data_IF_569227736872
#
_entry.id   IF_569227736872
#
_cell.length_a   1.000
_cell.length_b   1.000
_cell.length_c   1.000
_cell.angle_alpha   90.00
_cell.angle_beta   90.00
_cell.angle_gamma   90.00
#
_symmetry.space_group_name_H-M   'P 1'
#
loop_
_entity.id
_entity.type
_entity.pdbx_description
1 polymer ?
2 water ?
#
# COMPACT_ATOMS: atom_id res chain seq x y z
N UNK A 7 -12.74 -28.24 7.70
CA UNK A 7 -13.35 -29.08 6.61
C UNK A 7 -14.74 -28.58 6.20
N UNK A 8 -15.07 -28.68 4.91
CA UNK A 8 -16.37 -28.23 4.37
C UNK A 8 -16.52 -26.72 4.14
N UNK A 9 -15.47 -25.97 4.46
CA UNK A 9 -15.44 -24.53 4.14
C UNK A 9 -15.04 -24.32 2.70
N UNK A 10 -15.75 -23.40 2.04
CA UNK A 10 -15.56 -23.08 0.65
C UNK A 10 -14.91 -21.71 0.52
N UNK A 11 -13.78 -21.65 -0.18
CA UNK A 11 -13.12 -20.37 -0.38
C UNK A 11 -13.15 -20.05 -1.86
N UNK A 12 -13.62 -18.85 -2.22
CA UNK A 12 -13.67 -18.49 -3.62
C UNK A 12 -12.61 -17.44 -3.76
N UNK A 13 -11.85 -17.40 -4.85
CA UNK A 13 -10.85 -16.34 -4.95
C UNK A 13 -10.80 -15.75 -6.33
N UNK A 14 -10.30 -14.52 -6.44
CA UNK A 14 -10.09 -13.99 -7.77
C UNK A 14 -8.82 -13.19 -7.77
N UNK A 15 -7.85 -13.66 -8.55
CA UNK A 15 -6.54 -13.02 -8.58
C UNK A 15 -6.02 -13.10 -9.98
N UNK A 16 -5.30 -12.08 -10.42
CA UNK A 16 -4.76 -12.12 -11.77
C UNK A 16 -3.72 -13.25 -11.89
N UNK A 17 -3.48 -13.74 -13.11
CA UNK A 17 -2.42 -14.73 -13.32
C UNK A 17 -1.12 -14.33 -12.66
N UNK A 18 -0.82 -13.05 -12.74
CA UNK A 18 0.45 -12.46 -12.31
C UNK A 18 0.56 -12.49 -10.81
N UNK A 19 -0.50 -12.02 -10.13
CA UNK A 19 -0.56 -12.07 -8.66
C UNK A 19 -0.47 -13.52 -8.11
N UNK A 20 -1.22 -14.43 -8.72
CA UNK A 20 -1.12 -15.89 -8.38
C UNK A 20 0.32 -16.40 -8.41
N UNK A 21 1.03 -16.01 -9.44
CA UNK A 21 2.40 -16.41 -9.68
C UNK A 21 3.33 -15.82 -8.60
N UNK A 22 3.23 -14.52 -8.33
CA UNK A 22 4.06 -13.89 -7.27
C UNK A 22 3.84 -14.54 -5.91
N UNK A 23 2.60 -14.77 -5.56
CA UNK A 23 2.27 -15.37 -4.26
C UNK A 23 2.50 -16.90 -4.23
N UNK A 24 2.70 -17.55 -5.38
CA UNK A 24 2.65 -19.04 -5.44
C UNK A 24 1.31 -19.48 -4.85
N UNK A 25 0.27 -18.78 -5.25
CA UNK A 25 -1.08 -18.98 -4.73
C UNK A 25 -1.70 -20.35 -4.99
N UNK A 26 -1.37 -20.98 -6.09
CA UNK A 26 -1.96 -22.34 -6.24
C UNK A 26 -1.43 -23.32 -5.19
N UNK A 27 -0.18 -23.15 -4.78
CA UNK A 27 0.34 -24.01 -3.70
C UNK A 27 -0.40 -23.71 -2.40
N UNK A 28 -0.76 -22.42 -2.20
CA UNK A 28 -1.54 -22.02 -1.05
C UNK A 28 -2.95 -22.60 -1.12
N UNK A 29 -3.56 -22.58 -2.30
CA UNK A 29 -4.90 -23.16 -2.46
C UNK A 29 -4.86 -24.63 -2.09
N UNK A 30 -3.82 -25.34 -2.54
CA UNK A 30 -3.78 -26.80 -2.32
C UNK A 30 -3.56 -27.09 -0.85
N UNK A 31 -2.76 -26.25 -0.20
CA UNK A 31 -2.63 -26.32 1.24
C UNK A 31 -3.99 -26.31 1.96
N UNK A 32 -4.78 -25.27 1.72
CA UNK A 32 -6.18 -25.22 2.15
C UNK A 32 -6.97 -26.49 1.88
N UNK A 33 -6.79 -27.10 0.72
CA UNK A 33 -7.53 -28.32 0.37
C UNK A 33 -7.19 -29.50 1.29
N UNK A 34 -5.93 -29.55 1.72
CA UNK A 34 -5.45 -30.59 2.63
C UNK A 34 -5.96 -30.41 4.06
N UNK A 35 -6.44 -29.20 4.35
CA UNK A 35 -7.07 -28.86 5.63
C UNK A 35 -8.59 -29.11 5.58
N UNK A 36 -9.07 -29.63 4.46
CA UNK A 36 -10.46 -30.01 4.32
C UNK A 36 -11.31 -29.00 3.58
N UNK A 37 -10.70 -27.88 3.18
CA UNK A 37 -11.46 -26.82 2.48
C UNK A 37 -11.68 -27.13 1.00
N UNK A 38 -12.75 -26.57 0.46
CA UNK A 38 -12.92 -26.50 -0.97
C UNK A 38 -12.46 -25.09 -1.39
N UNK A 39 -11.76 -25.01 -2.53
CA UNK A 39 -11.20 -23.77 -2.99
C UNK A 39 -11.56 -23.70 -4.46
N UNK A 40 -12.24 -22.63 -4.84
CA UNK A 40 -12.66 -22.47 -6.21
C UNK A 40 -12.21 -21.14 -6.79
N UNK A 41 -11.75 -21.16 -8.03
CA UNK A 41 -11.40 -19.91 -8.71
C UNK A 41 -12.69 -19.34 -9.21
N UNK A 42 -13.08 -18.16 -8.75
CA UNK A 42 -14.32 -17.58 -9.24
C UNK A 42 -14.21 -17.08 -10.68
N UNK A 43 -15.13 -17.54 -11.52
CA UNK A 43 -15.35 -16.89 -12.80
C UNK A 43 -16.38 -15.79 -12.63
N UNK A 44 -15.90 -14.54 -12.62
CA UNK A 44 -16.77 -13.39 -12.38
C UNK A 44 -17.65 -13.05 -13.58
N UNK A 45 -17.40 -13.69 -14.72
CA UNK A 45 -18.22 -13.49 -15.92
C UNK A 45 -19.48 -14.39 -15.93
N UNK A 46 -19.48 -15.43 -15.09
CA UNK A 46 -20.68 -16.24 -14.83
C UNK A 46 -21.34 -15.80 -13.51
N UNK A 47 -22.61 -16.21 -13.26
CA UNK A 47 -23.22 -15.92 -11.95
C UNK A 47 -22.53 -16.66 -10.77
N UNK A 48 -22.46 -16.00 -9.63
CA UNK A 48 -21.62 -16.43 -8.50
C UNK A 48 -22.35 -17.39 -7.57
N UNK A 49 -23.67 -17.26 -7.51
CA UNK A 49 -24.51 -18.27 -6.83
C UNK A 49 -24.17 -19.68 -7.32
N UNK A 50 -24.17 -19.86 -8.64
CA UNK A 50 -23.92 -21.15 -9.29
C UNK A 50 -22.65 -21.83 -8.81
N UNK A 51 -21.75 -21.02 -8.25
CA UNK A 51 -20.41 -21.44 -7.89
C UNK A 51 -20.36 -21.51 -6.37
N UNK A 52 -21.45 -21.09 -5.74
CA UNK A 52 -21.60 -21.09 -4.27
C UNK A 52 -21.98 -22.42 -3.64
N UNK A 53 -22.25 -22.43 -2.32
CA UNK A 53 -22.15 -21.29 -1.41
C UNK A 53 -20.69 -20.96 -1.17
N UNK A 54 -20.42 -19.78 -0.64
CA UNK A 54 -19.05 -19.37 -0.34
C UNK A 54 -18.97 -18.81 1.07
N UNK A 55 -18.03 -19.33 1.84
CA UNK A 55 -17.82 -18.88 3.20
C UNK A 55 -16.86 -17.66 3.26
N UNK A 56 -15.84 -17.66 2.38
CA UNK A 56 -14.78 -16.58 2.29
C UNK A 56 -14.54 -16.30 0.83
N UNK A 57 -14.37 -15.02 0.44
CA UNK A 57 -13.82 -14.70 -0.87
C UNK A 57 -12.49 -13.94 -0.68
N UNK A 58 -11.39 -14.45 -1.22
CA UNK A 58 -10.14 -13.70 -1.20
C UNK A 58 -9.88 -13.17 -2.64
N UNK A 59 -9.58 -11.89 -2.80
CA UNK A 59 -9.44 -11.37 -4.17
C UNK A 59 -8.46 -10.21 -4.29
N UNK A 60 -8.00 -9.90 -5.53
CA UNK A 60 -7.44 -8.56 -5.71
C UNK A 60 -7.98 -7.97 -7.00
N UNK A 61 -9.13 -7.30 -6.92
CA UNK A 61 -9.88 -6.89 -8.12
C UNK A 61 -9.51 -5.48 -8.61
N UNK A 62 -8.35 -5.02 -8.21
CA UNK A 62 -7.93 -3.67 -8.53
C UNK A 62 -8.03 -3.21 -10.01
N UNK A 63 -7.62 -4.04 -10.97
CA UNK A 63 -7.57 -3.63 -12.35
C UNK A 63 -8.97 -3.43 -12.91
N UNK A 64 -9.85 -4.37 -12.55
CA UNK A 64 -11.27 -4.32 -12.85
C UNK A 64 -11.90 -3.08 -12.22
N UNK A 65 -11.56 -2.78 -10.96
CA UNK A 65 -12.08 -1.56 -10.32
C UNK A 65 -11.65 -0.33 -11.11
N UNK A 66 -10.41 -0.31 -11.61
CA UNK A 66 -9.91 0.85 -12.39
C UNK A 66 -10.57 0.95 -13.74
N UNK A 67 -10.71 -0.17 -14.43
CA UNK A 67 -11.39 -0.15 -15.73
C UNK A 67 -12.84 0.27 -15.57
N UNK A 68 -13.56 -0.23 -14.55
CA UNK A 68 -14.94 0.23 -14.33
C UNK A 68 -15.05 1.74 -14.19
N UNK A 69 -14.17 2.36 -13.38
CA UNK A 69 -14.16 3.83 -13.25
C UNK A 69 -13.92 4.56 -14.60
N UNK A 70 -13.24 3.88 -15.52
CA UNK A 70 -12.92 4.41 -16.85
C UNK A 70 -14.05 4.14 -17.85
N UNK A 71 -15.21 3.76 -17.32
CA UNK A 71 -16.45 3.39 -18.08
C UNK A 71 -16.34 2.19 -19.00
N UNK A 72 -15.61 1.18 -18.54
CA UNK A 72 -15.47 -0.05 -19.27
C UNK A 72 -16.62 -0.97 -18.95
N UNK A 73 -17.33 -1.39 -20.01
CA UNK A 73 -18.61 -2.12 -19.93
C UNK A 73 -18.48 -3.43 -19.24
N UNK A 74 -17.52 -4.21 -19.70
CA UNK A 74 -17.15 -5.47 -19.11
C UNK A 74 -16.85 -5.37 -17.62
N UNK A 75 -16.03 -4.40 -17.23
CA UNK A 75 -15.56 -4.36 -15.90
C UNK A 75 -16.61 -3.82 -15.02
N UNK A 76 -17.43 -2.92 -15.57
CA UNK A 76 -18.55 -2.41 -14.84
C UNK A 76 -19.51 -3.49 -14.47
N UNK A 77 -19.72 -4.43 -15.39
CA UNK A 77 -20.61 -5.55 -15.11
C UNK A 77 -20.03 -6.53 -14.06
N UNK A 78 -18.75 -6.84 -14.21
CA UNK A 78 -18.03 -7.66 -13.25
C UNK A 78 -18.17 -7.12 -11.82
N UNK A 79 -17.87 -5.82 -11.65
CA UNK A 79 -17.90 -5.15 -10.34
C UNK A 79 -19.33 -5.18 -9.78
N UNK A 80 -20.31 -4.95 -10.65
CA UNK A 80 -21.70 -4.99 -10.22
C UNK A 80 -22.11 -6.38 -9.73
N UNK A 81 -21.77 -7.44 -10.47
CA UNK A 81 -22.24 -8.76 -10.10
C UNK A 81 -21.60 -9.19 -8.79
N UNK A 82 -20.34 -8.82 -8.61
CA UNK A 82 -19.59 -9.15 -7.41
C UNK A 82 -20.17 -8.42 -6.20
N UNK A 83 -20.45 -7.14 -6.34
CA UNK A 83 -20.96 -6.31 -5.23
C UNK A 83 -22.38 -6.76 -4.80
N UNK A 84 -23.20 -7.02 -5.79
CA UNK A 84 -24.49 -7.63 -5.64
C UNK A 84 -24.45 -8.97 -4.89
N UNK A 85 -23.53 -9.87 -5.23
CA UNK A 85 -23.45 -11.16 -4.54
C UNK A 85 -23.06 -10.93 -3.12
N UNK A 86 -22.09 -10.05 -2.89
CA UNK A 86 -21.62 -9.71 -1.54
C UNK A 86 -22.81 -9.21 -0.70
N UNK A 87 -23.62 -8.33 -1.29
CA UNK A 87 -24.73 -7.70 -0.58
C UNK A 87 -25.75 -8.74 -0.16
N UNK A 88 -26.07 -9.64 -1.10
CA UNK A 88 -27.03 -10.70 -0.91
C UNK A 88 -26.55 -11.77 0.10
N UNK A 89 -25.28 -11.70 0.49
CA UNK A 89 -24.68 -12.76 1.33
C UNK A 89 -23.77 -12.22 2.40
N UNK A 90 -24.30 -11.35 3.31
CA UNK A 90 -23.46 -10.68 4.32
C UNK A 90 -22.68 -11.61 5.22
N UNK A 91 -22.99 -12.89 5.15
CA UNK A 91 -22.28 -13.88 5.93
C UNK A 91 -20.99 -14.37 5.23
N UNK A 92 -20.84 -14.09 3.92
CA UNK A 92 -19.57 -14.37 3.21
C UNK A 92 -18.53 -13.33 3.69
N UNK A 93 -17.37 -13.81 4.13
CA UNK A 93 -16.27 -12.90 4.52
C UNK A 93 -15.48 -12.58 3.24
N UNK A 94 -15.32 -11.28 2.98
CA UNK A 94 -14.67 -10.77 1.82
C UNK A 94 -13.33 -10.21 2.25
N UNK A 95 -12.27 -10.82 1.72
CA UNK A 95 -10.91 -10.35 1.99
C UNK A 95 -10.45 -9.71 0.69
N UNK A 96 -10.54 -8.40 0.54
CA UNK A 96 -11.01 -7.45 1.55
C UNK A 96 -12.11 -6.56 0.91
N UNK A 97 -12.91 -5.83 1.72
CA UNK A 97 -14.06 -5.08 1.11
C UNK A 97 -13.66 -4.18 -0.05
N UNK A 98 -14.55 -4.06 -1.04
CA UNK A 98 -14.29 -3.19 -2.19
C UNK A 98 -14.01 -1.69 -1.88
N UNK A 99 -14.73 -1.06 -0.91
CA UNK A 99 -14.35 0.32 -0.53
C UNK A 99 -12.94 0.48 0.03
N UNK A 100 -12.36 -0.60 0.51
CA UNK A 100 -11.02 -0.59 1.04
C UNK A 100 -9.99 -0.52 -0.08
N UNK A 101 -10.16 -1.39 -1.10
CA UNK A 101 -9.40 -1.34 -2.32
C UNK A 101 -9.44 0.03 -2.98
N UNK A 102 -10.61 0.65 -3.02
CA UNK A 102 -10.74 1.90 -3.72
C UNK A 102 -10.00 3.02 -3.02
N UNK A 103 -9.87 2.95 -1.70
CA UNK A 103 -9.11 3.99 -1.00
C UNK A 103 -7.62 3.72 -1.15
N UNK A 104 -7.24 2.46 -1.01
CA UNK A 104 -5.82 2.10 -1.02
C UNK A 104 -5.17 2.19 -2.40
N UNK A 105 -5.97 2.08 -3.47
CA UNK A 105 -5.41 2.17 -4.81
C UNK A 105 -5.00 3.60 -5.16
N UNK A 106 -5.60 4.57 -4.47
CA UNK A 106 -5.37 5.97 -4.82
C UNK A 106 -4.58 6.67 -3.69
N UNK A 107 -3.33 7.10 -3.98
CA UNK A 107 -2.44 7.64 -2.96
C UNK A 107 -3.00 8.90 -2.36
N UNK A 108 -3.63 9.76 -3.15
CA UNK A 108 -4.12 10.96 -2.46
C UNK A 108 -5.28 10.60 -1.49
N UNK A 109 -5.94 9.46 -1.71
CA UNK A 109 -7.01 9.08 -0.79
C UNK A 109 -6.37 8.40 0.38
N UNK A 110 -5.54 7.40 0.13
CA UNK A 110 -4.88 6.73 1.24
C UNK A 110 -4.07 7.66 2.18
N UNK A 111 -3.37 8.65 1.64
CA UNK A 111 -2.59 9.50 2.52
C UNK A 111 -3.45 10.41 3.35
N UNK A 112 -4.59 10.80 2.79
CA UNK A 112 -5.55 11.60 3.49
C UNK A 112 -6.15 10.75 4.61
N UNK A 113 -6.49 9.51 4.33
CA UNK A 113 -6.88 8.60 5.38
C UNK A 113 -5.87 8.52 6.55
N UNK A 114 -4.59 8.33 6.23
CA UNK A 114 -3.51 8.26 7.24
C UNK A 114 -3.48 9.50 8.10
N UNK A 115 -3.57 10.63 7.42
CA UNK A 115 -3.55 11.97 8.05
C UNK A 115 -4.69 12.14 9.06
N UNK A 116 -5.86 11.60 8.72
CA UNK A 116 -7.04 11.64 9.61
C UNK A 116 -6.94 10.61 10.72
N UNK A 117 -6.46 9.42 10.39
CA UNK A 117 -6.19 8.43 11.41
C UNK A 117 -5.16 8.95 12.41
N UNK A 118 -4.09 9.59 11.94
CA UNK A 118 -3.06 10.06 12.87
C UNK A 118 -3.66 11.09 13.82
N UNK A 119 -4.27 12.13 13.26
CA UNK A 119 -4.98 13.17 14.03
C UNK A 119 -6.12 12.64 14.90
N UNK A 120 -6.60 11.44 14.60
CA UNK A 120 -7.52 10.72 15.49
C UNK A 120 -6.77 10.11 16.66
N UNK A 121 -5.67 9.40 16.35
CA UNK A 121 -4.94 8.57 17.32
C UNK A 121 -4.41 9.34 18.51
N UNK A 122 -4.24 10.64 18.33
CA UNK A 122 -3.68 11.51 19.35
C UNK A 122 -2.45 10.84 20.00
N UNK A 123 -1.56 10.37 19.15
CA UNK A 123 -0.29 9.86 19.58
C UNK A 123 0.79 10.74 18.95
N UNK A 124 1.49 11.49 19.79
CA UNK A 124 2.64 12.29 19.38
C UNK A 124 3.81 11.46 18.78
N UNK A 125 3.75 10.13 18.89
CA UNK A 125 4.80 9.26 18.33
C UNK A 125 4.70 9.04 16.81
N UNK A 126 3.63 9.57 16.21
CA UNK A 126 3.32 9.35 14.79
C UNK A 126 2.84 10.61 14.06
N UNK A 127 3.53 10.91 12.96
CA UNK A 127 3.28 12.11 12.14
C UNK A 127 3.96 11.90 10.80
N UNK A 128 3.12 11.70 9.77
CA UNK A 128 3.52 11.48 8.38
C UNK A 128 3.77 12.77 7.61
N UNK A 129 4.51 12.69 6.51
CA UNK A 129 4.92 13.90 5.79
C UNK A 129 3.75 14.60 5.10
N UNK A 130 3.83 15.92 4.95
CA UNK A 130 2.93 16.63 4.06
C UNK A 130 2.95 16.07 2.63
N UNK A 131 1.82 16.14 1.97
CA UNK A 131 1.68 15.62 0.55
C UNK A 131 0.64 16.51 -0.11
N UNK A 132 0.59 16.50 -1.44
CA UNK A 132 -0.56 17.05 -2.11
C UNK A 132 -0.73 16.32 -3.42
N UNK A 133 -1.93 16.39 -3.96
CA UNK A 133 -2.09 15.96 -5.33
C UNK A 133 -1.75 17.15 -6.23
N UNK A 134 -0.74 16.98 -7.08
CA UNK A 134 -0.34 18.01 -8.00
C UNK A 134 -0.81 17.68 -9.41
N UNK A 135 -1.92 18.28 -9.83
CA UNK A 135 -2.53 17.87 -11.10
C UNK A 135 -1.68 18.40 -12.26
N UNK A 136 -0.99 19.52 -12.03
CA UNK A 136 -0.30 20.26 -13.08
C UNK A 136 0.70 21.21 -12.46
N UNK A 137 1.84 21.38 -13.11
CA UNK A 137 2.81 22.43 -12.85
C UNK A 137 2.16 23.81 -13.13
N UNK A 138 2.44 24.82 -12.31
CA UNK A 138 1.86 26.16 -12.56
C UNK A 138 2.93 27.18 -12.94
N UNK A 139 3.82 26.77 -13.84
CA UNK A 139 4.92 27.58 -14.28
C UNK A 139 6.11 27.70 -13.34
N UNK A 140 6.82 28.82 -13.46
CA UNK A 140 7.94 29.12 -12.59
C UNK A 140 7.57 29.14 -11.13
N UNK A 141 6.29 29.29 -10.79
CA UNK A 141 5.91 29.46 -9.37
C UNK A 141 5.41 28.18 -8.70
N UNK A 142 5.62 27.03 -9.37
CA UNK A 142 5.18 25.72 -8.92
C UNK A 142 5.55 25.50 -7.44
N UNK A 143 6.78 25.84 -7.09
CA UNK A 143 7.27 25.57 -5.72
C UNK A 143 6.50 26.37 -4.68
N UNK A 144 6.08 27.60 -5.01
CA UNK A 144 5.17 28.39 -4.14
C UNK A 144 3.82 27.70 -3.89
N UNK A 145 3.26 27.04 -4.91
CA UNK A 145 2.14 26.11 -4.69
C UNK A 145 2.45 24.95 -3.72
N UNK A 146 3.60 24.31 -3.87
CA UNK A 146 3.96 23.18 -2.97
C UNK A 146 4.13 23.73 -1.55
N UNK A 147 4.80 24.86 -1.45
CA UNK A 147 5.03 25.55 -0.20
C UNK A 147 3.74 25.96 0.51
N UNK A 148 2.79 26.53 -0.24
CA UNK A 148 1.46 26.78 0.31
C UNK A 148 0.92 25.56 1.07
N UNK A 149 1.37 24.36 0.69
CA UNK A 149 0.84 23.09 1.18
C UNK A 149 1.87 22.37 2.06
N UNK A 150 2.91 23.11 2.44
CA UNK A 150 3.90 22.59 3.41
C UNK A 150 4.95 21.68 2.83
N UNK A 151 5.20 21.84 1.53
CA UNK A 151 6.23 21.04 0.81
C UNK A 151 7.39 21.91 0.35
N UNK A 152 8.60 21.37 0.37
CA UNK A 152 9.69 22.00 -0.34
C UNK A 152 10.66 20.88 -0.74
N UNK A 153 11.74 21.28 -1.37
CA UNK A 153 12.85 20.37 -1.60
C UNK A 153 13.48 19.81 -0.31
N UNK A 154 13.90 18.56 -0.33
CA UNK A 154 13.72 17.53 -1.37
C UNK A 154 12.33 16.93 -1.23
N UNK A 155 11.69 16.58 -2.32
CA UNK A 155 10.42 15.98 -2.26
C UNK A 155 10.34 14.84 -3.27
N UNK A 156 9.33 14.04 -3.12
CA UNK A 156 9.11 12.92 -4.01
C UNK A 156 7.82 13.10 -4.83
N UNK A 157 7.82 12.78 -6.11
CA UNK A 157 6.53 12.66 -6.81
C UNK A 157 6.33 11.19 -7.16
N UNK A 158 5.11 10.72 -7.01
CA UNK A 158 4.74 9.32 -7.05
C UNK A 158 3.51 9.38 -7.87
N UNK A 159 3.17 8.23 -8.46
CA UNK A 159 1.93 8.09 -9.21
C UNK A 159 0.76 8.19 -8.25
N UNK A 160 -0.37 8.75 -8.68
CA UNK A 160 -1.56 8.71 -7.82
C UNK A 160 -2.08 7.29 -7.64
N UNK A 161 -2.08 6.52 -8.73
CA UNK A 161 -2.64 5.18 -8.64
C UNK A 161 -1.51 4.23 -8.16
N UNK A 162 -1.75 3.58 -7.03
CA UNK A 162 -0.74 2.79 -6.35
C UNK A 162 -0.69 1.33 -6.88
N UNK A 163 -1.03 1.13 -8.15
CA UNK A 163 -1.22 -0.19 -8.73
C UNK A 163 -0.89 -0.13 -10.23
N UNK A 164 -0.21 -1.15 -10.74
CA UNK A 164 0.12 -1.17 -12.18
C UNK A 164 1.61 -1.14 -12.39
N UNK A 165 2.01 -1.19 -13.66
CA UNK A 165 3.40 -1.20 -14.15
C UNK A 165 4.36 -0.17 -13.50
N UNK A 166 3.95 1.10 -13.48
CA UNK A 166 4.76 2.15 -12.90
C UNK A 166 4.26 2.62 -11.53
N UNK A 167 3.57 1.75 -10.79
CA UNK A 167 3.02 2.14 -9.49
C UNK A 167 4.05 2.59 -8.45
N UNK A 168 5.31 2.19 -8.63
CA UNK A 168 6.38 2.45 -7.62
C UNK A 168 7.58 3.13 -8.23
N UNK A 169 7.39 3.59 -9.47
CA UNK A 169 8.33 4.46 -10.14
C UNK A 169 8.14 5.89 -9.65
N UNK A 170 9.26 6.48 -9.26
CA UNK A 170 9.29 7.68 -8.41
C UNK A 170 10.51 8.46 -8.77
N UNK A 171 10.57 9.68 -8.26
CA UNK A 171 11.67 10.56 -8.54
C UNK A 171 11.78 11.50 -7.37
N UNK A 172 13.00 11.80 -6.95
CA UNK A 172 13.23 12.72 -5.91
C UNK A 172 13.86 13.98 -6.52
N UNK A 173 13.30 15.11 -6.14
CA UNK A 173 13.63 16.39 -6.80
C UNK A 173 14.31 17.30 -5.77
N UNK A 174 15.45 17.94 -6.14
CA UNK A 174 16.25 18.76 -5.19
C UNK A 174 16.38 20.22 -5.48
N UNK A 175 15.98 20.66 -6.67
CA UNK A 175 16.09 22.06 -7.00
C UNK A 175 15.14 22.43 -8.13
N UNK A 176 15.07 23.71 -8.43
CA UNK A 176 14.15 24.25 -9.42
C UNK A 176 14.45 23.62 -10.74
N UNK A 177 15.73 23.53 -11.10
CA UNK A 177 16.10 22.94 -12.40
C UNK A 177 15.71 21.46 -12.58
N UNK A 178 15.51 20.78 -11.46
CA UNK A 178 15.14 19.36 -11.41
C UNK A 178 13.65 19.11 -11.52
N UNK A 179 12.88 20.18 -11.61
CA UNK A 179 11.43 20.04 -11.71
C UNK A 179 10.90 19.36 -12.99
N UNK A 180 11.70 19.35 -14.05
CA UNK A 180 11.28 18.71 -15.31
C UNK A 180 11.12 17.21 -15.16
N UNK A 181 11.59 16.67 -14.04
CA UNK A 181 11.41 15.27 -13.67
C UNK A 181 10.00 14.88 -13.21
N UNK A 182 9.28 15.79 -12.55
CA UNK A 182 7.86 15.53 -12.21
C UNK A 182 7.03 15.09 -13.45
N UNK A 183 6.14 14.12 -13.24
CA UNK A 183 5.19 13.66 -14.25
C UNK A 183 3.73 13.80 -13.77
N UNK A 184 3.15 15.00 -13.89
CA UNK A 184 1.78 15.22 -13.44
C UNK A 184 0.74 14.56 -14.31
N UNK A 185 -0.43 14.31 -13.76
CA UNK A 185 -0.74 14.52 -12.36
C UNK A 185 -0.13 13.44 -11.47
N UNK A 186 0.22 13.86 -10.26
CA UNK A 186 0.93 12.95 -9.38
C UNK A 186 0.77 13.41 -7.95
N UNK A 187 1.28 12.60 -7.04
CA UNK A 187 1.28 12.96 -5.65
C UNK A 187 2.69 13.35 -5.24
N UNK A 188 2.83 14.51 -4.60
CA UNK A 188 4.13 14.96 -4.13
C UNK A 188 4.13 14.81 -2.63
N UNK A 189 5.26 14.41 -2.06
CA UNK A 189 5.35 14.11 -0.62
C UNK A 189 6.75 14.53 -0.22
N UNK A 190 6.90 15.29 0.86
CA UNK A 190 8.23 15.72 1.31
C UNK A 190 9.10 14.47 1.59
N UNK A 191 10.36 14.51 1.16
CA UNK A 191 11.31 13.47 1.55
C UNK A 191 11.77 13.76 2.95
N UNK A 192 11.61 12.76 3.82
CA UNK A 192 11.95 12.89 5.22
C UNK A 192 13.19 12.01 5.48
N UNK A 193 14.29 12.60 5.97
CA UNK A 193 15.50 11.85 6.32
C UNK A 193 15.22 10.90 7.48
N UNK A 194 15.79 9.69 7.37
CA UNK A 194 15.47 8.59 8.25
C UNK A 194 16.65 7.63 8.34
N UNK A 195 17.85 8.17 8.15
CA UNK A 195 19.10 7.43 8.29
C UNK A 195 19.09 6.12 7.44
N UNK A 196 18.41 6.17 6.26
CA UNK A 196 18.48 5.08 5.22
C UNK A 196 18.00 3.67 5.69
N UNK A 197 17.12 3.68 6.67
CA UNK A 197 16.43 2.46 7.11
C UNK A 197 14.90 2.51 6.92
N UNK A 198 14.33 1.55 6.21
CA UNK A 198 12.89 1.46 6.08
C UNK A 198 12.38 0.28 6.85
N UNK A 199 11.26 0.46 7.55
CA UNK A 199 10.53 -0.67 8.13
C UNK A 199 9.28 -0.99 7.37
N UNK A 200 9.33 -2.11 6.67
CA UNK A 200 8.17 -2.59 5.90
C UNK A 200 7.36 -3.47 6.82
N UNK A 201 6.10 -3.07 7.07
CA UNK A 201 5.22 -3.83 7.92
C UNK A 201 4.23 -4.57 7.00
N UNK A 202 4.21 -5.90 7.07
CA UNK A 202 3.29 -6.77 6.32
C UNK A 202 2.20 -7.32 7.22
N UNK A 203 0.95 -6.94 6.93
CA UNK A 203 -0.13 -7.23 7.83
C UNK A 203 -1.00 -8.31 7.21
N UNK A 204 -1.21 -9.38 7.99
CA UNK A 204 -2.14 -10.44 7.58
C UNK A 204 -3.17 -10.64 8.68
N UNK A 205 -4.23 -9.85 8.64
CA UNK A 205 -5.15 -9.71 9.75
C UNK A 205 -4.55 -9.16 11.03
N UNK A 206 -4.68 -9.95 12.10
CA UNK A 206 -4.15 -9.60 13.41
C UNK A 206 -2.64 -9.82 13.56
N UNK A 207 -2.04 -10.59 12.65
CA UNK A 207 -0.58 -10.71 12.73
C UNK A 207 0.12 -9.77 11.78
N UNK A 208 1.32 -9.37 12.16
CA UNK A 208 2.14 -8.53 11.33
C UNK A 208 3.61 -8.94 11.46
N UNK A 209 4.37 -8.63 10.43
CA UNK A 209 5.81 -8.85 10.42
C UNK A 209 6.40 -7.52 10.02
N UNK A 210 7.45 -7.11 10.73
CA UNK A 210 8.22 -5.92 10.47
C UNK A 210 9.53 -6.40 9.88
N UNK A 211 9.75 -6.01 8.63
CA UNK A 211 10.96 -6.34 7.87
C UNK A 211 11.79 -5.08 7.73
N UNK A 212 13.02 -5.09 8.22
CA UNK A 212 13.87 -3.94 8.00
C UNK A 212 14.57 -4.04 6.63
N UNK A 213 14.60 -2.92 5.89
CA UNK A 213 15.01 -2.90 4.50
C UNK A 213 15.93 -1.70 4.26
N UNK A 214 16.74 -1.71 3.16
CA UNK A 214 17.42 -0.49 2.78
C UNK A 214 16.42 0.60 2.29
N UNK A 215 16.92 1.80 2.09
CA UNK A 215 16.15 2.99 1.87
C UNK A 215 17.11 4.10 1.45
N UNK A 216 16.57 5.17 0.91
CA UNK A 216 17.40 6.30 0.46
C UNK A 216 18.02 6.98 1.66
N UNK A 217 19.24 7.45 1.46
CA UNK A 217 20.05 8.11 2.48
C UNK A 217 19.56 9.51 2.91
N UNK A 218 20.29 10.17 3.82
CA UNK A 218 19.93 11.52 4.22
C UNK A 218 20.41 12.56 3.19
N UNK A 219 19.58 13.58 2.93
CA UNK A 219 19.94 14.69 2.05
C UNK A 219 19.77 15.98 2.82
N UNK A 220 20.58 16.99 2.48
CA UNK A 220 20.42 18.33 3.08
C UNK A 220 19.01 18.94 2.90
N UNK A 221 18.66 19.84 3.80
CA UNK A 221 17.40 20.53 3.76
C UNK A 221 17.40 21.59 2.65
N UNK A 222 16.21 21.97 2.25
CA UNK A 222 16.02 22.94 1.22
C UNK A 222 16.63 22.43 -0.07
N UNK A 223 16.79 23.35 -1.00
CA UNK A 223 17.48 23.10 -2.27
C UNK A 223 18.90 22.51 -2.15
N UNK A 224 19.26 21.56 -3.04
CA UNK A 224 20.64 21.07 -3.22
C UNK A 224 20.97 21.15 -4.69
N UNK A 225 22.25 21.38 -5.00
CA UNK A 225 22.74 21.42 -6.41
C UNK A 225 22.96 20.04 -7.00
N UNK A 226 21.92 19.25 -7.13
CA UNK A 226 22.06 17.86 -7.57
C UNK A 226 20.87 17.41 -8.40
N UNK A 227 21.13 16.58 -9.41
CA UNK A 227 20.08 16.22 -10.38
C UNK A 227 19.06 15.37 -9.70
N UNK A 228 17.82 15.45 -10.19
CA UNK A 228 16.73 14.60 -9.76
C UNK A 228 17.11 13.11 -9.98
N UNK A 229 16.68 12.25 -9.07
CA UNK A 229 16.98 10.82 -9.06
C UNK A 229 15.67 10.07 -9.29
N UNK A 230 15.71 9.22 -10.31
CA UNK A 230 14.61 8.34 -10.69
C UNK A 230 14.88 6.97 -10.07
N UNK A 231 13.90 6.40 -9.37
CA UNK A 231 14.10 5.12 -8.70
C UNK A 231 12.79 4.38 -8.67
N UNK A 232 12.85 3.11 -8.26
CA UNK A 232 11.65 2.38 -8.06
C UNK A 232 11.68 2.02 -6.61
N UNK A 233 10.62 2.36 -5.88
CA UNK A 233 10.60 2.17 -4.42
C UNK A 233 10.70 0.70 -4.01
N UNK A 234 10.08 -0.17 -4.81
CA UNK A 234 10.19 -1.64 -4.57
C UNK A 234 11.65 -2.08 -4.73
N UNK A 235 12.28 -1.75 -5.85
CA UNK A 235 13.67 -2.05 -6.13
C UNK A 235 14.68 -1.51 -5.11
N UNK A 236 14.57 -0.24 -4.82
CA UNK A 236 15.42 0.38 -3.80
C UNK A 236 15.39 -0.38 -2.48
N UNK A 237 14.24 -0.84 -2.08
CA UNK A 237 14.10 -1.37 -0.76
C UNK A 237 14.25 -2.90 -0.75
N UNK A 238 14.66 -3.51 -1.85
CA UNK A 238 14.94 -4.94 -1.77
C UNK A 238 16.11 -5.17 -0.76
N UNK A 239 16.11 -6.30 -0.03
CA UNK A 239 17.31 -6.56 0.78
C UNK A 239 18.57 -6.55 -0.10
N UNK A 240 18.33 -6.68 -1.41
CA UNK A 240 19.11 -6.08 -2.49
C UNK A 240 20.59 -6.09 -2.25
N UNK A 243 22.94 0.22 -3.73
CA UNK A 243 23.30 1.46 -4.44
C UNK A 243 23.98 2.47 -3.50
N UNK A 244 24.70 3.41 -4.10
CA UNK A 244 25.25 4.59 -3.44
C UNK A 244 24.12 5.45 -2.84
N UNK A 245 22.93 5.30 -3.44
CA UNK A 245 21.64 5.87 -3.03
C UNK A 245 21.19 5.47 -1.61
N UNK A 246 21.56 4.28 -1.19
CA UNK A 246 21.10 3.74 0.08
C UNK A 246 22.21 3.61 1.13
N UNK A 247 23.41 4.10 0.84
CA UNK A 247 24.50 4.04 1.80
C UNK A 247 24.45 5.29 2.66
N UNK A 248 24.08 5.10 3.91
CA UNK A 248 24.09 6.17 4.88
C UNK A 248 25.49 6.83 4.99
N UNK A 249 25.61 8.15 4.78
CA UNK A 249 26.93 8.85 5.01
C UNK A 249 27.31 8.88 6.50
N UNK A 250 26.34 9.26 7.33
CA UNK A 250 26.52 9.28 8.77
C UNK A 250 25.12 9.30 9.36
N UNK A 251 25.01 8.82 10.59
CA UNK A 251 23.83 8.92 11.45
C UNK A 251 23.63 10.36 11.82
N UNK A 252 22.44 10.89 11.53
CA UNK A 252 22.05 12.20 12.01
C UNK A 252 20.76 12.10 12.78
N UNK A 253 20.68 12.93 13.83
CA UNK A 253 19.46 13.05 14.62
C UNK A 253 18.99 11.81 15.31
N UNK A 254 17.69 11.53 15.20
CA UNK A 254 17.12 10.34 15.85
C UNK A 254 17.33 9.08 15.06
N UNK A 255 17.92 8.09 15.70
CA UNK A 255 18.17 6.82 15.04
C UNK A 255 17.79 5.70 16.01
N UNK A 256 16.54 5.27 15.95
CA UNK A 256 16.02 4.33 16.94
C UNK A 256 15.20 3.33 16.17
N UNK A 257 14.96 2.20 16.81
CA UNK A 257 14.04 1.21 16.25
C UNK A 257 12.59 1.69 16.42
N UNK A 258 11.68 1.23 15.54
CA UNK A 258 10.31 1.63 15.76
C UNK A 258 9.68 0.92 16.95
N UNK A 259 8.60 1.50 17.45
CA UNK A 259 7.88 0.94 18.58
C UNK A 259 6.82 -0.02 18.10
N UNK A 260 6.82 -1.23 18.66
CA UNK A 260 5.77 -2.22 18.34
C UNK A 260 4.33 -1.77 18.71
N UNK A 261 4.22 -0.97 19.77
CA UNK A 261 2.97 -0.36 20.17
C UNK A 261 2.41 0.61 19.13
N UNK A 262 3.28 1.34 18.44
CA UNK A 262 2.80 2.30 17.46
C UNK A 262 2.32 1.53 16.23
N UNK A 263 3.13 0.55 15.80
CA UNK A 263 2.86 -0.30 14.65
C UNK A 263 1.56 -1.12 14.77
N UNK A 264 1.37 -1.78 15.91
CA UNK A 264 0.11 -2.48 16.29
C UNK A 264 -1.14 -1.63 16.11
N UNK A 265 -1.06 -0.45 16.72
CA UNK A 265 -2.19 0.42 16.81
C UNK A 265 -2.46 1.14 15.51
N UNK A 266 -1.41 1.48 14.78
CA UNK A 266 -1.59 1.91 13.41
C UNK A 266 -2.29 0.83 12.60
N UNK A 267 -1.79 -0.40 12.68
CA UNK A 267 -2.38 -1.53 11.93
C UNK A 267 -3.89 -1.65 12.29
N UNK A 268 -4.15 -1.68 13.59
CA UNK A 268 -5.50 -1.77 14.09
C UNK A 268 -6.46 -0.69 13.60
N UNK A 269 -6.10 0.58 13.72
CA UNK A 269 -6.93 1.69 13.21
C UNK A 269 -7.18 1.56 11.72
N UNK A 270 -6.16 1.13 10.99
CA UNK A 270 -6.38 0.93 9.56
C UNK A 270 -7.41 -0.12 9.28
N UNK A 271 -7.23 -1.29 9.88
CA UNK A 271 -8.14 -2.42 9.73
C UNK A 271 -9.56 -2.03 10.15
N UNK A 272 -9.67 -1.20 11.20
CA UNK A 272 -10.97 -0.70 11.70
C UNK A 272 -11.63 0.30 10.79
N UNK A 273 -10.88 1.29 10.30
CA UNK A 273 -11.39 2.30 9.37
C UNK A 273 -11.83 1.72 8.04
N UNK A 274 -11.13 0.69 7.59
CA UNK A 274 -11.33 0.22 6.24
C UNK A 274 -11.92 -1.17 6.16
N UNK A 275 -11.81 -1.93 7.25
CA UNK A 275 -12.18 -3.36 7.21
C UNK A 275 -11.20 -4.15 6.33
N UNK A 276 -10.03 -3.58 6.13
CA UNK A 276 -8.94 -4.20 5.40
C UNK A 276 -8.20 -5.19 6.31
N UNK A 277 -7.66 -6.24 5.69
CA UNK A 277 -6.83 -7.21 6.42
C UNK A 277 -5.47 -7.56 5.80
N UNK A 278 -5.32 -7.39 4.49
CA UNK A 278 -4.12 -7.81 3.75
C UNK A 278 -3.51 -6.56 3.12
N UNK A 279 -2.46 -6.05 3.73
CA UNK A 279 -1.90 -4.79 3.27
C UNK A 279 -0.52 -4.70 3.90
N UNK A 280 0.27 -3.73 3.41
CA UNK A 280 1.57 -3.43 3.97
C UNK A 280 1.65 -1.94 4.15
N UNK A 281 2.46 -1.58 5.13
CA UNK A 281 2.75 -0.22 5.50
C UNK A 281 4.26 -0.04 5.49
N UNK A 282 4.71 1.05 4.85
CA UNK A 282 6.11 1.43 4.88
C UNK A 282 6.29 2.53 5.91
N UNK A 283 7.06 2.23 6.96
CA UNK A 283 7.33 3.13 8.09
C UNK A 283 8.80 3.52 8.18
N UNK A 284 9.04 4.80 8.40
CA UNK A 284 10.39 5.35 8.71
C UNK A 284 10.33 6.11 10.04
N UNK A 285 11.46 6.26 10.72
CA UNK A 285 11.54 7.14 11.91
C UNK A 285 12.13 8.43 11.34
N UNK A 286 11.31 9.49 11.38
CA UNK A 286 11.73 10.87 11.06
C UNK A 286 12.92 11.19 12.00
N UNK A 287 14.10 11.46 11.41
CA UNK A 287 15.29 11.64 12.24
C UNK A 287 15.39 13.04 12.90
N UNK A 288 14.37 13.85 12.69
CA UNK A 288 14.29 15.18 13.30
C UNK A 288 13.43 15.16 14.52
N UNK A 289 12.37 14.41 14.42
CA UNK A 289 11.28 14.49 15.32
C UNK A 289 11.25 13.18 16.13
N UNK A 290 11.88 12.14 15.59
CA UNK A 290 11.84 10.77 16.18
C UNK A 290 10.49 10.10 15.96
N UNK A 291 9.57 10.80 15.34
CA UNK A 291 8.24 10.21 15.07
C UNK A 291 8.25 9.16 13.95
N UNK A 292 7.33 8.19 14.03
CA UNK A 292 7.01 7.24 12.95
C UNK A 292 6.26 7.95 11.85
N UNK A 293 6.64 7.72 10.61
CA UNK A 293 5.96 8.29 9.48
C UNK A 293 5.63 7.21 8.47
N UNK A 294 4.38 7.23 8.00
CA UNK A 294 3.94 6.27 6.97
C UNK A 294 4.18 6.91 5.67
N UNK A 295 5.11 6.36 4.91
CA UNK A 295 5.44 7.00 3.66
C UNK A 295 4.74 6.37 2.45
N UNK A 296 4.25 5.15 2.63
CA UNK A 296 3.41 4.50 1.65
C UNK A 296 2.58 3.39 2.29
N UNK A 297 1.58 2.96 1.51
CA UNK A 297 0.67 1.93 1.96
C UNK A 297 0.11 1.16 0.75
N UNK A 298 0.13 -0.17 0.87
CA UNK A 298 -0.14 -1.01 -0.29
C UNK A 298 -1.14 -2.06 0.07
N UNK A 299 -2.25 -2.11 -0.69
CA UNK A 299 -3.24 -3.18 -0.53
C UNK A 299 -2.66 -4.48 -1.03
N UNK A 300 -2.83 -5.54 -0.25
CA UNK A 300 -2.53 -6.91 -0.71
C UNK A 300 -1.21 -6.96 -1.50
N UNK A 301 -0.07 -6.72 -0.81
CA UNK A 301 1.25 -6.67 -1.48
C UNK A 301 1.77 -8.09 -1.84
N UNK A 302 2.97 -8.21 -2.41
CA UNK A 302 3.42 -9.56 -2.84
C UNK A 302 3.83 -10.46 -1.69
N UNK A 303 4.07 -9.84 -0.52
CA UNK A 303 4.62 -10.49 0.69
C UNK A 303 5.90 -11.23 0.31
N UNK A 304 6.76 -10.44 -0.30
CA UNK A 304 7.90 -10.86 -1.07
C UNK A 304 9.01 -10.93 -0.04
N UNK A 305 9.68 -12.07 0.02
CA UNK A 305 10.38 -12.43 1.23
C UNK A 305 9.71 -13.52 2.05
N UNK A 306 8.49 -13.26 2.50
CA UNK A 306 8.22 -12.99 3.90
C UNK A 306 8.01 -14.30 4.65
N UNK A 307 8.69 -14.43 5.77
CA UNK A 307 8.70 -15.67 6.51
C UNK A 307 7.34 -16.01 7.09
N UNK A 308 6.99 -17.28 6.97
CA UNK A 308 5.72 -17.85 7.48
C UNK A 308 4.46 -17.24 6.84
N UNK A 309 4.51 -16.83 5.57
CA UNK A 309 3.32 -16.22 4.96
C UNK A 309 2.13 -17.13 4.86
N UNK A 310 2.32 -18.33 4.29
CA UNK A 310 1.23 -19.30 4.15
C UNK A 310 0.53 -19.61 5.49
N UNK A 311 1.33 -19.83 6.53
CA UNK A 311 0.86 -20.13 7.90
C UNK A 311 -0.02 -18.98 8.36
N UNK A 312 0.53 -17.77 8.34
CA UNK A 312 -0.18 -16.59 8.80
C UNK A 312 -1.50 -16.45 8.04
N UNK A 313 -1.47 -16.69 6.74
CA UNK A 313 -2.68 -16.51 5.93
C UNK A 313 -3.75 -17.58 6.21
N UNK A 314 -3.31 -18.83 6.38
CA UNK A 314 -4.19 -19.94 6.76
C UNK A 314 -4.81 -19.61 8.14
N UNK A 315 -3.97 -19.31 9.13
CA UNK A 315 -4.41 -18.81 10.44
C UNK A 315 -5.42 -17.69 10.34
N UNK A 316 -5.21 -16.74 9.43
CA UNK A 316 -6.14 -15.63 9.34
C UNK A 316 -7.53 -16.07 8.83
N UNK A 317 -7.52 -16.92 7.80
CA UNK A 317 -8.77 -17.43 7.24
C UNK A 317 -9.61 -18.19 8.30
N UNK A 318 -8.94 -19.08 9.04
CA UNK A 318 -9.54 -19.85 10.13
C UNK A 318 -10.08 -18.90 11.18
N UNK A 319 -9.33 -17.84 11.49
CA UNK A 319 -9.77 -16.87 12.49
C UNK A 319 -11.07 -16.13 12.14
N UNK A 320 -11.23 -15.73 10.88
CA UNK A 320 -12.40 -14.92 10.50
C UNK A 320 -13.63 -15.86 10.37
N UNK A 321 -13.37 -17.08 9.95
CA UNK A 321 -14.36 -18.14 9.96
C UNK A 321 -14.78 -18.50 11.40
N UNK A 322 -13.87 -18.30 12.36
CA UNK A 322 -14.16 -18.51 13.78
C UNK A 322 -15.13 -17.46 14.31
N UNK A 323 -15.04 -16.23 13.81
CA UNK A 323 -15.98 -15.15 14.16
C UNK A 323 -17.36 -15.39 13.60
#
# INVERSE_FOLDING_TARGET
SXQTFLKGKRVGYWLSEKKIKKLNFQAFAELCRKRGMEVVQLNLSRPIEEQGPLDVIIHKLTDVILEADQNDSQSLELVHRFQEYIDAHPETIVLDPLPAIRTLLDRSKSYELIRKIEAYMEDDRICSPPFMELTSLCGDDTMRLLEKNGLTFPFICKTRVAHGTNSHEMAIVFNQEGLNAIQPPCVVQNFINHNAVLYKVFVVGESYTVVQRPSLKNFSAGTSDRESIFFNSHNVSKPESSSVLTELDKIEGVFERPSDEVIRELSRALRQALGVSLFGIDIIINNQTGQHAVIDINAFPGYEGVSEFFTDLLNHIATVLQGQSTAX
#
